data_IF_157089280459
#
_entry.id   IF_157089280459
#
_cell.length_a   1.000
_cell.length_b   1.000
_cell.length_c   1.000
_cell.angle_alpha   90.00
_cell.angle_beta   90.00
_cell.angle_gamma   90.00
#
_symmetry.space_group_name_H-M   'P 1'
#
loop_
_entity.id
_entity.type
_entity.pdbx_description
1 polymer ?
#
# COMPACT_ATOMS: atom_id res chain seq x y z
N UNK A 1 -10.99 -4.01 -19.05
CA UNK A 1 -10.58 -3.56 -18.05
C UNK A 1 -10.01 -2.12 -18.87
N UNK A 2 -10.80 -0.92 -18.05
CA UNK A 2 -10.31 0.75 -18.31
C UNK A 2 -8.32 0.67 -18.32
N UNK A 3 -8.51 0.09 -16.68
CA UNK A 3 -7.07 0.33 -16.62
C UNK A 3 -6.03 -0.51 -17.04
N UNK A 4 -5.90 -1.33 -17.79
CA UNK A 4 -5.20 -1.92 -18.43
C UNK A 4 -4.57 -1.35 -19.68
N UNK A 5 -5.53 -0.89 -20.72
CA UNK A 5 -5.76 -0.16 -21.55
C UNK A 5 -5.54 1.73 -21.18
N UNK A 6 -5.62 1.94 -20.15
CA UNK A 6 -5.68 3.56 -19.77
C UNK A 6 -4.09 3.73 -19.78
N UNK A 7 -3.90 5.30 -20.16
CA UNK A 7 -2.06 5.35 -20.39
C UNK A 7 -1.83 6.92 -19.21
N UNK A 8 -2.72 7.28 -18.59
CA UNK A 8 -3.43 7.79 -17.08
C UNK A 8 -4.52 7.81 -16.37
N UNK A 9 -4.07 8.56 -15.06
CA UNK A 9 -5.53 8.31 -13.99
C UNK A 9 -6.51 9.30 -14.72
N UNK A 10 -7.53 8.40 -14.32
CA UNK A 10 -9.06 9.42 -14.72
C UNK A 10 -8.82 10.51 -13.95
N UNK A 11 -9.17 11.52 -14.85
CA UNK A 11 -9.82 13.32 -14.24
C UNK A 11 -10.33 12.85 -13.07
N UNK A 12 -11.36 12.06 -12.80
CA UNK A 12 -12.47 12.10 -11.75
C UNK A 12 -11.75 11.30 -10.48
N UNK A 13 -10.41 10.49 -10.50
CA UNK A 13 -9.41 10.07 -9.44
C UNK A 13 -8.83 11.02 -9.25
N UNK A 14 -8.21 12.11 -10.20
CA UNK A 14 -7.67 13.43 -9.81
C UNK A 14 -8.60 14.44 -9.09
N UNK A 15 -9.42 14.55 -9.56
CA UNK A 15 -10.13 15.37 -8.72
C UNK A 15 -10.67 15.34 -7.66
N UNK A 16 -10.56 14.12 -6.72
CA UNK A 16 -10.97 13.72 -5.71
C UNK A 16 -9.97 13.77 -4.96
N UNK A 17 -8.48 12.96 -5.22
CA UNK A 17 -7.12 13.20 -4.44
C UNK A 17 -7.26 15.08 -4.65
N UNK A 18 -7.67 15.91 -5.04
CA UNK A 18 -7.22 17.52 -5.37
C UNK A 18 -7.95 18.64 -3.96
N UNK A 19 -9.26 17.94 -4.16
CA UNK A 19 -10.53 18.15 -2.71
C UNK A 19 -9.75 17.67 -1.72
N UNK A 20 -9.78 16.16 -1.45
CA UNK A 20 -8.84 16.09 -0.15
C UNK A 20 -7.33 16.65 0.06
N UNK A 21 -6.65 17.23 -0.78
CA UNK A 21 -5.59 17.67 -0.22
C UNK A 21 -5.87 19.25 0.19
N UNK A 22 -7.01 19.78 -0.10
CA UNK A 22 -7.15 20.86 -0.20
C UNK A 22 -8.33 21.01 1.39
N UNK A 23 -8.93 20.13 2.03
CA UNK A 23 -8.86 19.78 2.71
C UNK A 23 -8.11 20.00 4.27
N UNK A 24 -7.76 21.31 4.64
CA UNK A 24 -7.09 21.44 6.13
C UNK A 24 -8.09 21.12 7.49
N UNK A 25 -8.83 20.05 7.65
CA UNK A 25 -9.13 19.11 8.33
C UNK A 25 -8.56 17.77 8.55
N UNK A 26 -7.30 17.66 9.53
CA UNK A 26 -6.60 16.71 9.68
C UNK A 26 -7.12 15.74 10.62
N UNK A 27 -8.04 14.59 9.39
CA UNK A 27 -9.00 13.65 9.34
C UNK A 27 -8.03 12.57 9.12
N UNK A 28 -7.68 11.88 10.29
CA UNK A 28 -6.37 10.79 9.82
C UNK A 28 -6.92 9.53 8.88
N UNK A 29 -7.97 9.58 8.38
CA UNK A 29 -8.92 8.58 7.48
C UNK A 29 -9.21 9.57 5.76
N UNK A 30 -8.40 11.16 6.09
CA UNK A 30 -8.44 11.69 4.61
C UNK A 30 -8.40 11.36 3.51
N UNK A 31 -6.97 10.40 2.96
CA UNK A 31 -6.80 9.78 1.85
C UNK A 31 -7.35 8.32 2.03
N UNK A 32 -7.93 7.80 2.93
CA UNK A 32 -8.42 6.48 2.84
C UNK A 32 -9.89 6.20 1.32
N UNK A 33 -10.80 7.06 1.21
CA UNK A 33 -12.08 7.29 0.75
C UNK A 33 -11.00 7.10 -0.49
N UNK A 34 -10.42 8.02 -0.95
CA UNK A 34 -9.73 8.17 -2.44
C UNK A 34 -8.72 6.76 -2.66
N UNK A 35 -8.04 6.65 -2.18
CA UNK A 35 -7.28 5.03 -2.54
C UNK A 35 -8.31 3.93 -2.31
N UNK A 36 -9.23 3.78 -1.49
CA UNK A 36 -10.02 2.84 -1.54
C UNK A 36 -10.48 2.90 -3.27
N UNK A 37 -10.88 4.34 -3.76
CA UNK A 37 -11.51 4.36 -4.97
C UNK A 37 -10.30 3.85 -6.02
N UNK A 38 -9.00 4.33 -6.01
CA UNK A 38 -8.22 4.30 -6.89
C UNK A 38 -8.00 2.74 -6.99
N UNK A 39 -7.50 2.06 -5.37
CA UNK A 39 -7.40 0.60 -5.88
C UNK A 39 -8.19 0.01 -6.16
N UNK A 40 -10.04 -0.03 -6.15
CA UNK A 40 -10.55 -0.68 -6.93
C UNK A 40 -10.65 -0.33 -8.17
N UNK A 41 -10.37 1.18 -8.78
CA UNK A 41 -10.47 1.08 -10.18
C UNK A 41 -9.14 0.32 -10.83
N UNK A 42 -8.23 0.50 -10.35
CA UNK A 42 -7.03 -0.53 -10.28
C UNK A 42 -7.17 -2.50 -10.78
N UNK A 43 -8.02 -2.72 -9.80
CA UNK A 43 -8.67 -4.29 -9.87
C UNK A 43 -9.92 -4.77 -10.79
N UNK A 44 -10.35 -3.52 -11.39
CA UNK A 44 -11.27 -3.87 -12.28
C UNK A 44 -12.67 -3.54 -11.48
N UNK A 45 -13.33 -2.44 -11.20
CA UNK A 45 -14.50 -2.67 -10.47
C UNK A 45 -15.70 -3.85 -11.15
N UNK A 46 -15.42 -4.45 -12.22
CA UNK A 46 -16.51 -5.28 -12.24
C UNK A 46 -15.54 -7.03 -12.58
N UNK A 47 -14.40 -6.80 -12.04
CA UNK A 47 -14.03 -8.03 -12.00
C UNK A 47 -14.35 -8.60 -10.40
N UNK A 48 -14.69 -9.86 -10.61
CA UNK A 48 -14.84 -10.63 -9.03
C UNK A 48 -13.77 -11.33 -8.52
N UNK A 49 -12.65 -10.98 -9.18
CA UNK A 49 -11.21 -12.26 -8.90
C UNK A 49 -10.93 -11.73 -7.74
N UNK A 50 -10.47 -10.27 -7.39
CA UNK A 50 -10.29 -9.33 -6.58
C UNK A 50 -10.93 -8.56 -5.60
N UNK A 51 -10.90 -8.28 -4.38
CA UNK A 51 -11.61 -6.87 -3.89
C UNK A 51 -10.89 -6.24 -2.89
N UNK A 52 -11.04 -5.45 -2.39
CA UNK A 52 -10.24 -4.02 -1.74
C UNK A 52 -11.14 -4.35 -0.55
N UNK A 53 -10.17 -4.13 0.83
CA UNK A 53 -11.18 -4.59 2.11
C UNK A 53 -10.51 -3.61 3.12
N UNK A 54 -10.50 -2.63 4.19
CA UNK A 54 -10.29 -2.34 5.09
C UNK A 54 -9.57 -3.24 5.98
N UNK A 55 -8.78 -2.99 6.46
CA UNK A 55 -8.02 -3.78 7.68
C UNK A 55 -7.56 -3.07 9.19
N UNK A 56 -7.96 -3.38 10.05
CA UNK A 56 -7.48 -2.99 11.76
C UNK A 56 -6.63 -3.90 12.51
N UNK A 57 -5.43 -3.36 12.90
CA UNK A 57 -4.41 -3.88 13.49
C UNK A 57 -5.22 -5.09 14.77
N UNK A 58 -4.35 -6.22 15.18
CA UNK A 58 -4.79 -6.69 15.60
C UNK A 58 -4.69 -6.05 17.46
N UNK A 59 -5.88 -6.47 18.19
CA UNK A 59 -6.08 -5.64 19.18
C UNK A 59 -5.72 -6.12 20.54
N UNK A 60 -4.42 -6.47 20.11
CA UNK A 60 -3.25 -6.91 21.11
C UNK A 60 -2.89 -5.90 21.14
N UNK A 61 -2.07 -4.46 20.43
CA UNK A 61 -1.33 -3.72 20.64
C UNK A 61 -2.10 -2.65 21.16
N UNK A 62 -2.13 -2.63 22.68
CA UNK A 62 -2.56 -1.80 23.76
C UNK A 62 -4.35 -1.04 23.65
N UNK A 63 -5.12 -0.93 24.89
CA UNK A 63 -6.53 -0.35 25.38
C UNK A 63 -6.06 1.23 25.54
N UNK A 64 -4.94 1.60 24.89
CA UNK A 64 -4.74 3.46 25.26
C UNK A 64 -5.59 4.31 24.40
N UNK A 65 -4.85 3.81 23.29
CA UNK A 65 -5.21 4.80 21.90
C UNK A 65 -6.55 4.22 21.13
N UNK A 66 -7.73 4.29 21.80
CA UNK A 66 -8.57 4.62 21.15
C UNK A 66 -9.05 5.70 20.35
N UNK A 67 -9.16 5.60 18.98
CA UNK A 67 -9.37 6.39 18.28
C UNK A 67 -9.27 6.00 16.60
N UNK A 68 -8.30 4.76 16.64
CA UNK A 68 -8.09 4.59 14.98
C UNK A 68 -8.86 3.24 14.32
N UNK A 69 -10.02 3.78 13.97
CA UNK A 69 -10.97 2.58 13.59
C UNK A 69 -10.65 2.41 12.12
N UNK A 70 -9.62 2.56 11.10
CA UNK A 70 -9.30 2.26 9.80
C UNK A 70 -8.04 2.60 9.28
N UNK A 71 -7.13 1.39 9.44
CA UNK A 71 -5.82 1.69 9.86
C UNK A 71 -5.24 1.08 8.35
N UNK A 72 -5.68 0.39 7.17
CA UNK A 72 -4.69 0.27 6.03
C UNK A 72 -5.78 -0.28 5.11
N UNK A 73 -5.58 -0.78 4.32
CA UNK A 73 -6.10 -1.32 2.92
C UNK A 73 -5.38 -2.29 2.12
N UNK A 74 -6.06 -3.58 2.31
CA UNK A 74 -5.64 -4.92 1.38
C UNK A 74 -6.19 -5.62 0.09
N UNK A 75 -5.92 -5.54 -0.71
CA UNK A 75 -5.99 -6.47 -2.23
C UNK A 75 -6.37 -8.22 -1.80
N UNK A 76 -7.47 -8.68 -1.78
CA UNK A 76 -7.65 -10.04 -2.00
C UNK A 76 -7.68 -10.64 -2.90
N UNK A 77 -7.65 -11.71 -3.34
CA UNK A 77 -8.13 -11.98 -4.00
C UNK A 77 -9.43 -13.34 -4.03
N UNK A 78 -10.29 -13.84 -4.97
CA UNK A 78 -11.34 -14.52 -4.29
C UNK A 78 -11.53 -15.44 -3.51
N UNK A 79 -10.51 -16.00 -2.84
CA UNK A 79 -10.37 -16.73 -2.13
C UNK A 79 -10.12 -16.01 -0.86
N UNK A 80 -9.85 -15.07 -0.62
CA UNK A 80 -9.80 -13.93 0.54
C UNK A 80 -8.25 -14.00 1.02
N UNK A 81 -7.18 -14.29 0.22
CA UNK A 81 -5.90 -14.22 0.34
C UNK A 81 -5.01 -13.03 -0.39
N UNK A 82 -4.38 -12.16 0.59
CA UNK A 82 -3.53 -10.95 0.24
C UNK A 82 -3.06 -11.02 -0.94
N UNK A 83 -2.74 -10.00 -1.53
CA UNK A 83 -1.97 -9.79 -3.00
C UNK A 83 -1.34 -8.10 -2.59
N UNK A 84 -2.06 -7.36 -2.05
CA UNK A 84 -1.13 -6.15 -2.29
C UNK A 84 -1.98 -5.70 -1.17
N UNK A 85 -1.21 -5.15 -0.27
CA UNK A 85 -1.25 -4.37 0.97
C UNK A 85 -1.03 -2.81 0.59
N UNK A 86 -1.90 -1.59 1.36
CA UNK A 86 -1.44 -0.64 1.39
C UNK A 86 -1.79 0.00 2.36
N UNK A 87 -0.76 0.97 3.39
CA UNK A 87 -0.77 1.76 4.36
C UNK A 87 -0.49 3.08 4.07
N UNK A 88 -1.80 4.03 4.40
CA UNK A 88 -2.34 5.36 4.16
C UNK A 88 -1.77 5.86 5.44
N UNK A 89 -1.34 6.78 5.03
CA UNK A 89 -0.73 8.04 6.17
C UNK A 89 -1.28 9.57 5.86
N UNK A 90 -0.90 10.80 6.20
CA UNK A 90 -1.09 11.99 6.01
C UNK A 90 0.16 12.78 5.18
N UNK A 91 -0.01 13.22 4.21
CA UNK A 91 1.57 13.92 4.01
C UNK A 91 2.11 14.52 4.89
N UNK A 92 1.67 14.75 5.83
CA UNK A 92 2.26 15.73 6.90
C UNK A 92 3.20 14.92 7.40
N UNK A 93 3.40 13.28 7.42
CA UNK A 93 4.28 12.48 7.92
C UNK A 93 5.32 12.28 7.15
N UNK A 94 5.51 12.61 5.42
CA UNK A 94 6.93 13.19 4.80
C UNK A 94 8.07 13.68 5.47
N UNK A 95 7.61 14.60 6.74
CA UNK A 95 8.27 15.73 6.88
C UNK A 95 8.92 15.45 7.84
N UNK A 96 8.78 14.34 8.42
CA UNK A 96 9.03 13.67 9.92
C UNK A 96 9.67 12.89 9.78
N UNK A 97 11.13 12.71 10.08
CA UNK A 97 11.72 11.63 9.73
C UNK A 97 11.42 10.28 11.24
N UNK A 98 10.49 10.55 12.12
CA UNK A 98 10.54 9.85 13.35
C UNK A 98 9.09 9.30 12.51
N UNK A 99 8.26 9.68 12.21
CA UNK A 99 6.91 9.47 11.32
C UNK A 99 7.10 8.31 10.22
N UNK A 100 8.49 9.05 9.02
CA UNK A 100 8.87 7.92 8.07
C UNK A 100 9.70 6.67 8.94
N UNK A 101 10.27 6.82 9.31
CA UNK A 101 10.25 5.02 10.35
C UNK A 101 9.41 4.23 10.74
N UNK A 102 8.29 5.01 11.27
CA UNK A 102 6.92 4.47 11.83
C UNK A 102 6.46 4.04 10.29
N UNK A 103 6.49 4.80 9.93
CA UNK A 103 5.27 4.01 8.26
C UNK A 103 6.20 2.77 7.96
N UNK A 104 7.42 2.77 7.45
CA UNK A 104 8.49 1.74 7.45
C UNK A 104 7.92 0.39 7.99
N UNK A 105 8.09 0.92 9.47
CA UNK A 105 7.78 -0.34 10.37
C UNK A 105 6.24 -1.15 10.48
N UNK A 106 5.30 -0.15 10.47
CA UNK A 106 4.02 -0.43 10.44
C UNK A 106 3.99 -1.65 8.87
N UNK A 107 4.63 -1.02 7.72
CA UNK A 107 4.28 -2.08 6.18
C UNK A 107 5.30 -3.38 7.15
N UNK A 108 6.20 -3.19 7.26
CA UNK A 108 7.17 -4.67 7.95
C UNK A 108 6.02 -5.44 8.75
N UNK A 109 5.45 -4.86 9.59
CA UNK A 109 4.68 -5.36 10.45
C UNK A 109 3.75 -6.72 9.60
N UNK A 110 3.30 -5.62 8.99
CA UNK A 110 2.23 -6.12 7.60
C UNK A 110 2.76 -7.32 6.96
N UNK A 111 4.03 -6.98 7.03
CA UNK A 111 4.20 -8.42 6.03
C UNK A 111 4.84 -9.63 7.04
N UNK A 112 5.47 -9.58 8.40
CA UNK A 112 5.37 -10.27 9.33
C UNK A 112 3.91 -11.19 9.17
N UNK A 113 2.75 -10.54 9.21
CA UNK A 113 1.43 -10.62 9.31
C UNK A 113 0.79 -12.11 8.18
N UNK A 114 1.46 -11.35 7.05
CA UNK A 114 0.29 -11.43 5.74
C UNK A 114 0.86 -12.31 4.44
N UNK A 115 2.27 -12.06 4.82
CA UNK A 115 3.47 -12.41 4.20
C UNK A 115 3.09 -14.40 3.62
N UNK A 116 2.77 -14.85 3.77
CA UNK A 116 2.68 -16.63 4.47
C UNK A 116 1.42 -16.98 4.07
N UNK A 117 0.75 -15.98 4.16
CA UNK A 117 -1.08 -16.42 3.36
C UNK A 117 -0.65 -15.71 2.00
N UNK A 118 -0.34 -15.31 1.06
CA UNK A 118 0.12 -14.69 0.33
C UNK A 118 -0.22 -15.48 -0.73
N UNK A 119 -0.94 -16.36 -2.10
CA UNK A 119 -0.87 -17.15 -3.17
C UNK A 119 0.15 -16.77 -3.86
N UNK A 120 0.44 -15.89 -4.27
CA UNK A 120 1.51 -15.43 -5.48
C UNK A 120 3.05 -14.93 -4.84
N UNK A 121 4.29 -15.87 -5.87
CA UNK A 121 5.73 -15.23 -5.64
C UNK A 121 5.88 -13.82 -4.59
N UNK A 122 4.94 -12.76 -5.43
CA UNK A 122 5.36 -11.47 -4.25
C UNK A 122 4.04 -11.24 -3.61
N UNK A 123 3.56 -10.61 -2.08
CA UNK A 123 3.56 -9.38 -2.01
C UNK A 123 3.36 -8.47 -2.06
N UNK A 124 2.51 -7.79 -2.37
CA UNK A 124 3.09 -6.29 -2.73
C UNK A 124 2.81 -4.83 -1.89
N UNK A 125 3.43 -4.50 -1.50
CA UNK A 125 3.27 -3.44 -0.71
C UNK A 125 3.36 -1.96 -0.87
N UNK A 126 2.67 -1.10 -0.38
CA UNK A 126 2.35 0.43 -0.43
C UNK A 126 2.48 1.34 0.25
N UNK A 127 3.66 1.82 0.93
CA UNK A 127 3.35 3.12 1.61
C UNK A 127 2.93 4.59 1.68
N UNK A 128 1.93 4.93 1.66
CA UNK A 128 1.37 6.27 1.38
C UNK A 128 1.21 7.25 2.19
N UNK A 129 2.04 8.22 2.17
CA UNK A 129 1.96 9.55 2.86
C UNK A 129 1.73 10.82 1.87
N UNK A 130 0.21 10.88 2.22
CA UNK A 130 -0.46 11.27 1.30
C UNK A 130 -0.66 11.04 -0.42
N UNK A 131 0.02 11.57 -1.09
CA UNK A 131 0.47 11.04 -2.66
C UNK A 131 2.05 10.61 -2.84
N UNK A 132 2.53 10.78 -2.12
CA UNK A 132 4.06 10.16 -2.11
C UNK A 132 4.24 8.45 -1.54
N UNK A 133 4.48 7.92 -2.33
CA UNK A 133 4.44 6.50 -2.29
C UNK A 133 5.82 5.66 -1.72
N UNK A 134 6.42 5.28 -1.23
CA UNK A 134 6.99 4.28 -1.30
C UNK A 134 6.41 2.81 -1.66
N UNK A 135 7.37 1.99 -2.46
CA UNK A 135 6.80 0.86 -3.17
C UNK A 135 7.57 -0.14 -2.13
N UNK A 136 6.88 -1.45 -1.68
CA UNK A 136 7.79 -2.72 -1.24
C UNK A 136 6.95 -4.04 -2.07
N UNK A 137 7.90 -5.05 -1.66
CA UNK A 137 7.86 -6.79 -2.59
C UNK A 137 8.45 -7.43 -1.31
N UNK A 138 7.66 -8.18 -0.54
CA UNK A 138 7.68 -9.46 -0.06
C UNK A 138 7.92 -10.79 -0.98
N UNK A 139 9.05 -11.26 -1.05
CA UNK A 139 9.12 -12.96 -1.57
C UNK A 139 8.37 -13.75 -0.59
N UNK A 140 7.48 -14.57 -1.25
CA UNK A 140 7.00 -15.35 -0.27
C UNK A 140 7.69 -17.23 -0.09
N UNK A 141 8.79 -17.14 -1.02
CA UNK A 141 9.58 -18.31 -0.96
C UNK A 141 10.82 -17.61 0.01
N UNK A 142 10.94 -16.97 0.39
CA UNK A 142 12.04 -16.77 1.39
C UNK A 142 11.99 -15.60 2.66
N UNK A 143 11.21 -14.77 2.17
CA UNK A 143 10.48 -14.15 3.50
C UNK A 143 10.98 -12.89 3.22
N UNK A 144 12.11 -12.65 2.41
CA UNK A 144 12.51 -10.81 2.16
C UNK A 144 11.95 -9.78 1.92
N UNK A 145 11.94 -8.71 2.41
CA UNK A 145 11.05 -7.56 1.92
C UNK A 145 12.23 -6.48 1.59
N UNK A 146 11.91 -5.94 0.09
CA UNK A 146 12.25 -4.85 0.02
C UNK A 146 11.88 -3.65 -0.41
N UNK A 147 12.27 -2.64 -0.24
CA UNK A 147 13.84 -2.39 0.14
C UNK A 147 13.83 -2.52 1.70
N UNK A 148 15.12 -3.05 1.47
CA UNK A 148 16.03 -3.69 3.04
C UNK A 148 15.55 -2.51 4.19
N UNK A 149 15.36 -3.19 5.29
CA UNK A 149 15.21 -2.53 6.59
C UNK A 149 16.21 -1.59 7.03
N UNK A 150 16.59 -0.31 7.27
CA UNK A 150 17.07 0.51 7.70
C UNK A 150 17.18 0.88 9.09
N UNK A 151 18.62 0.61 9.91
CA UNK A 151 18.15 0.33 10.99
C UNK A 151 18.46 1.70 11.57
N UNK A 152 18.06 1.93 12.75
CA UNK A 152 18.00 3.76 13.64
C UNK A 152 19.43 3.46 13.62
N UNK A 153 20.14 4.88 13.12
CA UNK A 153 21.69 4.66 13.49
C UNK A 153 22.13 4.80 14.80
N UNK A 154 20.97 5.49 16.06
CA UNK A 154 21.65 5.07 17.61
C UNK A 154 20.40 5.38 17.83
N UNK A 155 19.95 4.05 18.93
CA UNK A 155 18.67 4.13 19.63
C UNK A 155 19.21 4.76 20.79
N UNK A 156 20.08 5.74 21.43
CA UNK A 156 20.11 6.53 22.01
C UNK A 156 19.80 8.25 21.95
N UNK A 157 19.55 8.14 20.95
CA UNK A 157 19.45 9.74 20.27
C UNK A 157 18.33 10.15 19.22
N UNK A 158 17.47 11.24 19.54
CA UNK A 158 16.44 11.57 18.35
C UNK A 158 16.58 11.23 17.02
N UNK A 159 16.05 10.75 16.28
CA UNK A 159 16.28 10.79 14.31
C UNK A 159 17.39 11.72 13.87
N UNK A 160 18.23 12.14 13.36
CA UNK A 160 18.52 12.58 11.84
C UNK A 160 17.53 12.77 11.28
N UNK A 161 17.23 14.30 11.27
CA UNK A 161 16.54 15.00 10.05
C UNK A 161 16.05 14.59 8.49
N UNK A 162 17.43 13.85 8.21
CA UNK A 162 17.37 12.96 6.52
C UNK A 162 16.96 11.43 7.34
N UNK A 163 17.04 10.82 8.16
CA UNK A 163 16.60 9.38 8.31
C UNK A 163 15.29 9.37 7.11
N UNK A 164 15.61 8.42 6.24
CA UNK A 164 14.80 7.81 5.15
C UNK A 164 14.41 9.16 4.30
N UNK A 165 14.94 9.95 4.58
CA UNK A 165 14.82 11.35 3.59
C UNK A 165 14.74 10.93 1.78
N UNK A 166 13.61 11.09 0.70
CA UNK A 166 13.69 10.52 -0.11
C UNK A 166 13.23 8.58 -0.66
N UNK A 167 13.14 8.93 0.80
CA UNK A 167 12.58 7.01 0.60
C UNK A 167 11.18 6.89 -0.19
N UNK A 168 10.21 7.87 -0.04
CA UNK A 168 8.78 8.65 -0.76
C UNK A 168 9.05 9.40 -1.63
N UNK A 169 9.49 8.53 -3.07
CA UNK A 169 10.03 9.44 -3.71
C UNK A 169 9.18 9.40 -5.20
N UNK A 170 8.18 8.41 -4.99
CA UNK A 170 6.98 8.71 -6.23
C UNK A 170 6.18 9.35 -5.70
N UNK A 171 5.45 10.54 -6.36
CA UNK A 171 4.15 10.95 -6.26
C UNK A 171 3.39 9.89 -7.04
N UNK A 172 2.32 9.44 -6.85
CA UNK A 172 1.05 8.38 -6.85
C UNK A 172 0.45 8.75 -8.29
N UNK A 173 0.19 9.93 -8.22
CA UNK A 173 -0.90 10.20 -9.08
C UNK A 173 0.16 11.22 -10.41
N UNK A 174 1.69 11.05 -10.61
CA UNK A 174 2.87 11.32 -11.66
C UNK A 174 2.27 10.36 -12.84
N UNK A 175 2.74 10.54 -13.88
CA UNK A 175 3.17 9.77 -14.59
C UNK A 175 3.93 8.38 -14.05
N UNK A 176 4.89 9.05 -13.35
CA UNK A 176 5.57 7.72 -13.29
C UNK A 176 4.66 6.20 -11.81
N UNK A 177 4.19 7.24 -11.24
CA UNK A 177 3.28 6.81 -10.04
C UNK A 177 2.46 5.59 -11.09
N UNK A 178 1.74 6.25 -12.01
CA UNK A 178 0.74 5.81 -12.48
C UNK A 178 1.46 4.43 -13.51
N UNK A 179 2.66 4.36 -13.91
CA UNK A 179 3.38 3.59 -14.45
C UNK A 179 3.90 2.51 -13.61
N UNK A 180 4.31 2.69 -12.32
CA UNK A 180 4.12 1.89 -11.37
C UNK A 180 3.44 1.01 -11.46
N UNK A 181 2.03 1.89 -10.90
CA UNK A 181 0.64 0.89 -10.65
C UNK A 181 0.95 0.08 -11.49
N UNK A 182 0.81 0.47 -12.99
CA UNK A 182 0.38 -0.73 -13.67
C UNK A 182 1.24 -1.95 -14.20
N UNK A 183 2.35 -1.46 -13.78
CA UNK A 183 3.72 -2.78 -13.32
C UNK A 183 2.99 -3.38 -12.18
N UNK A 184 3.14 -3.12 -10.94
CA UNK A 184 2.40 -4.23 -10.11
C UNK A 184 1.29 -4.81 -10.18
N UNK A 185 -0.49 -4.14 -10.44
CA UNK A 185 -0.88 -4.84 -11.25
C UNK A 185 -1.03 -5.94 -11.89
N UNK A 186 -0.50 -5.26 -13.04
CA UNK A 186 0.33 -6.49 -14.14
C UNK A 186 0.58 -7.84 -13.95
N UNK A 187 1.93 -7.61 -13.18
CA UNK A 187 2.44 -8.87 -12.01
C UNK A 187 1.71 -9.23 -11.44
N UNK A 188 0.38 -8.66 -10.71
CA UNK A 188 -0.69 -9.75 -9.63
C UNK A 188 -1.20 -10.38 -10.95
N UNK A 189 -2.16 -9.63 -11.43
CA UNK A 189 -2.67 -10.56 -12.53
C UNK A 189 -2.28 -11.52 -13.28
N UNK A 190 -0.48 -11.45 -14.01
CA UNK A 190 -0.14 -12.37 -14.48
C UNK A 190 0.44 -13.33 -13.45
N UNK A 191 0.45 -13.18 -12.39
CA UNK A 191 0.68 -14.08 -11.52
C UNK A 191 -0.21 -15.32 -11.29
N UNK A 192 -1.11 -14.04 -11.01
CA UNK A 192 -2.71 -15.46 -10.52
C UNK A 192 -3.20 -15.69 -11.96
N UNK A 193 -2.85 -15.43 -13.15
CA UNK A 193 -3.50 -16.64 -14.21
C UNK A 193 -2.53 -17.58 -14.29
N UNK A 194 -1.26 -17.50 -13.79
CA UNK A 194 -0.50 -18.51 -13.95
C UNK A 194 -1.09 -19.38 -12.68
N UNK A 195 -1.41 -19.02 -11.81
CA UNK A 195 -1.34 -20.05 -10.40
C UNK A 195 -2.72 -20.61 -11.21
N UNK A 196 -3.65 -20.17 -11.35
CA UNK A 196 -5.46 -20.81 -12.32
C UNK A 196 -5.11 -21.44 -13.09
N UNK A 197 -3.87 -21.51 -13.88
CA UNK A 197 -3.43 -22.49 -14.56
C UNK A 197 -3.20 -23.97 -14.45
N UNK A 198 -2.06 -23.90 -12.92
CA UNK A 198 -1.78 -24.82 -12.22
C UNK A 198 -2.71 -25.67 -11.48
N UNK A 199 -3.77 -25.01 -11.24
CA UNK A 199 -4.81 -25.11 -10.32
C UNK A 199 -5.86 -26.08 -11.16
N UNK A 200 -6.20 -25.97 -12.24
CA UNK A 200 -7.10 -26.64 -13.51
C UNK A 200 -6.61 -28.17 -13.72
N UNK A 201 -5.23 -28.41 -13.79
CA UNK A 201 -4.70 -28.99 -14.41
C UNK A 201 -4.56 -30.15 -13.18
N UNK A 202 -4.84 -30.01 -11.47
CA UNK A 202 -5.25 -31.16 -11.09
C UNK A 202 -6.58 -31.72 -10.53
#
# INVERSE_FOLDING_TARGET
>A
MPFETDTTWPAGLLNIFQICRQDLQHLENRYYGPYNKLLSYCFGPESFDFFVAPQSPPSEFSPRDTGDFIVFLVVFDRLRRPVLIAEIKDDAWANKADLRSKADEQVRQRYDSMLNDCPLPHLWGLSLLGTSMRVYSGDTATGDVQPTFENRPNLSRIFPRNFLEGAWDIDILSPEGFAKMKEIVGDIMASAAALEGWESQL
#
